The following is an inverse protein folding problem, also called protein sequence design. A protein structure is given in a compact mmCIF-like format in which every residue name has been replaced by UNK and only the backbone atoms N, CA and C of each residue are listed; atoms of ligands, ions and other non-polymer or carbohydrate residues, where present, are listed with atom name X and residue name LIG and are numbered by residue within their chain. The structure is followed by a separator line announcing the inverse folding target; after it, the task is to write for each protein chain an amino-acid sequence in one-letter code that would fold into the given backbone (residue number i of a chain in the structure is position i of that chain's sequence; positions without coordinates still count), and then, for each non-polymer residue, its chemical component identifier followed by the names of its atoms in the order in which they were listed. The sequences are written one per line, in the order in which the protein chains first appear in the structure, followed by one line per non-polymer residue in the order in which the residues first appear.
data_IF_285649660524
#
_entry.id   IF_285649660524
#
_cell.length_a   1.000
_cell.length_b   1.000
_cell.length_c   1.000
_cell.angle_alpha   90.00
_cell.angle_beta   90.00
_cell.angle_gamma   90.00
#
_symmetry.space_group_name_H-M   'P 1'
#
loop_
_entity.id
_entity.type
_entity.pdbx_description
1 polymer ?
#
# COMPACT_ATOMS: atom_id res chain seq x y z
N UNK A 1 -7.17 40.05 24.12
CA UNK A 1 -6.37 39.40 24.85
C UNK A 1 -6.83 37.88 25.28
N UNK A 2 -8.54 37.61 25.59
CA UNK A 2 -9.22 36.51 26.11
C UNK A 2 -9.41 36.23 24.86
N UNK A 3 -9.63 37.03 23.30
CA UNK A 3 -10.36 36.25 22.28
C UNK A 3 -9.29 35.36 21.23
N UNK A 4 -7.80 35.81 21.47
CA UNK A 4 -6.97 34.98 20.86
C UNK A 4 -6.82 33.51 21.31
N UNK A 5 -6.36 34.17 23.04
CA UNK A 5 -6.09 32.44 23.73
C UNK A 5 -7.30 31.53 23.47
N UNK A 6 -8.12 32.12 23.64
CA UNK A 6 -9.39 31.10 22.71
C UNK A 6 -9.22 30.39 22.02
N UNK A 7 -9.13 31.05 20.92
CA UNK A 7 -8.81 30.52 19.51
C UNK A 7 -7.71 29.50 19.03
N UNK A 8 -6.23 29.76 20.01
CA UNK A 8 -5.45 29.10 20.18
C UNK A 8 -5.85 27.79 20.25
N UNK A 9 -6.80 27.79 22.01
CA UNK A 9 -6.86 26.69 22.87
C UNK A 9 -7.91 26.02 21.67
N UNK A 10 -8.69 26.68 21.50
CA UNK A 10 -9.72 25.85 20.18
C UNK A 10 -8.70 25.25 18.66
N UNK A 11 -7.98 25.56 18.52
CA UNK A 11 -7.37 24.94 16.99
C UNK A 11 -6.17 24.15 17.44
N UNK A 12 -5.96 23.97 18.82
CA UNK A 12 -5.25 23.25 19.50
C UNK A 12 -6.00 21.88 20.26
N UNK A 13 -7.25 21.68 20.88
CA UNK A 13 -8.48 21.05 20.87
C UNK A 13 -8.65 20.24 19.80
N UNK A 14 -8.98 21.39 18.54
CA UNK A 14 -9.54 20.64 17.07
C UNK A 14 -8.17 19.53 16.55
N UNK A 15 -7.19 19.93 16.50
CA UNK A 15 -5.96 19.23 16.07
C UNK A 15 -5.92 18.36 16.76
N UNK A 16 -5.53 18.31 18.17
CA UNK A 16 -5.78 16.84 19.06
C UNK A 16 -7.05 15.99 19.10
N UNK A 17 -8.18 16.44 18.54
CA UNK A 17 -9.74 15.76 18.38
C UNK A 17 -9.26 15.45 16.72
N UNK A 18 -8.51 15.63 15.90
CA UNK A 18 -8.40 14.92 14.40
C UNK A 18 -7.25 14.40 14.47
N UNK A 19 -6.34 14.00 15.53
CA UNK A 19 -5.49 13.31 15.73
C UNK A 19 -6.05 11.98 16.84
N UNK A 20 -6.74 12.16 17.58
CA UNK A 20 -7.61 11.34 18.67
C UNK A 20 -8.46 10.44 18.08
N UNK A 21 -9.46 10.93 17.19
CA UNK A 21 -10.88 10.40 16.55
C UNK A 21 -10.71 9.50 15.24
N UNK A 22 -9.17 8.19 15.71
CA UNK A 22 -10.15 6.98 15.39
C UNK A 22 -8.97 5.96 15.94
N UNK A 23 -9.54 5.23 16.88
CA UNK A 23 -8.42 4.31 17.17
C UNK A 23 -8.82 2.65 16.21
N UNK A 24 -8.13 2.54 15.18
CA UNK A 24 -8.14 1.45 14.63
C UNK A 24 -6.39 1.41 14.05
N UNK A 25 -5.82 0.13 14.36
CA UNK A 25 -4.71 -0.07 13.83
C UNK A 25 -4.23 0.08 12.57
N UNK A 26 -3.93 1.12 12.28
CA UNK A 26 -3.70 1.68 10.58
C UNK A 26 -2.67 0.07 10.27
N UNK A 27 -2.76 0.00 9.01
CA UNK A 27 -2.26 -0.96 8.34
C UNK A 27 -1.19 -1.12 8.29
N UNK A 28 -0.12 -1.82 8.05
CA UNK A 28 0.88 -1.65 8.09
C UNK A 28 1.90 -0.66 6.67
N UNK A 29 1.03 -0.51 5.78
CA UNK A 29 1.18 0.11 4.43
C UNK A 29 0.50 1.33 5.11
N UNK A 30 -0.43 2.03 5.30
CA UNK A 30 -1.00 3.16 5.72
C UNK A 30 -0.50 4.10 6.34
N UNK A 31 -0.19 5.27 5.04
CA UNK A 31 0.60 6.28 4.91
C UNK A 31 1.41 6.41 4.08
N UNK A 32 2.01 5.67 3.88
CA UNK A 32 3.32 4.93 2.63
C UNK A 32 3.09 4.80 1.19
N UNK A 33 1.78 3.95 1.05
CA UNK A 33 1.29 4.07 -0.25
C UNK A 33 0.05 4.51 -0.36
N UNK A 34 -0.33 5.12 -1.44
CA UNK A 34 -1.30 5.75 -2.02
C UNK A 34 -1.78 4.94 -3.15
N UNK A 35 -3.00 4.27 -2.79
CA UNK A 35 -2.85 3.15 -3.52
C UNK A 35 -4.29 3.73 -4.77
N UNK A 36 -4.77 5.12 -4.45
CA UNK A 36 -5.70 5.46 -5.95
C UNK A 36 -4.43 6.20 -6.76
N UNK A 37 -3.80 6.42 -6.25
CA UNK A 37 -2.41 7.44 -7.09
C UNK A 37 -1.91 6.02 -7.72
N UNK A 38 -1.66 5.19 -7.34
CA UNK A 38 -0.98 3.77 -7.92
C UNK A 38 -2.01 3.08 -9.28
N UNK A 39 -3.25 3.23 -8.72
CA UNK A 39 -4.06 3.00 -9.45
C UNK A 39 -4.03 3.68 -11.16
N UNK A 40 -4.15 5.11 -10.86
CA UNK A 40 -3.90 6.41 -11.45
C UNK A 40 -2.73 5.76 -12.56
N UNK A 41 -1.96 5.65 -12.10
CA UNK A 41 -0.13 5.32 -12.42
C UNK A 41 -0.34 4.12 -13.71
N UNK A 42 -1.22 3.08 -12.87
CA UNK A 42 -1.12 2.00 -13.74
C UNK A 42 -2.00 2.11 -15.04
N UNK A 43 -3.03 2.93 -15.03
CA UNK A 43 -3.62 3.04 -16.03
C UNK A 43 -3.51 4.39 -16.97
N UNK A 44 -2.12 5.02 -16.62
CA UNK A 44 -1.67 5.92 -17.55
C UNK A 44 -0.49 5.32 -18.53
N UNK A 45 -0.83 5.89 -19.60
CA UNK A 45 -0.44 5.47 -20.73
C UNK A 45 1.52 5.47 -20.64
N UNK A 46 1.42 6.66 -19.94
CA UNK A 46 2.62 7.94 -19.86
C UNK A 46 4.03 7.14 -18.92
N UNK A 47 3.24 6.43 -18.35
CA UNK A 47 3.81 5.09 -16.94
C UNK A 47 4.26 4.03 -16.78
N UNK A 48 5.59 3.71 -17.20
CA UNK A 48 5.63 2.34 -17.36
C UNK A 48 5.32 1.22 -16.30
N UNK A 49 5.18 0.07 -16.23
CA UNK A 49 5.04 -0.73 -15.20
C UNK A 49 6.32 -0.88 -14.42
N UNK A 50 7.04 -0.90 -15.34
CA UNK A 50 8.67 -0.65 -14.44
C UNK A 50 9.08 0.41 -13.50
N UNK A 51 8.49 1.61 -13.86
CA UNK A 51 8.59 2.57 -13.17
C UNK A 51 7.52 2.63 -11.96
N UNK A 52 6.27 2.31 -12.64
CA UNK A 52 5.31 1.91 -10.86
C UNK A 52 5.73 0.34 -10.21
N UNK A 53 6.20 -0.52 -10.64
CA UNK A 53 6.91 -1.27 -9.62
C UNK A 53 8.04 -1.11 -8.86
N UNK A 54 8.80 -0.10 -9.30
CA UNK A 54 9.69 0.28 -8.79
C UNK A 54 9.71 1.06 -7.42
N UNK A 55 8.84 2.27 -7.84
CA UNK A 55 8.02 3.08 -6.61
C UNK A 55 7.20 2.60 -5.41
N UNK A 56 6.49 1.34 -5.64
CA UNK A 56 5.93 0.90 -4.79
C UNK A 56 6.49 -0.29 -4.44
N UNK A 57 7.75 -1.06 -4.98
CA UNK A 57 8.81 -1.54 -4.20
C UNK A 57 9.47 -0.50 -3.14
N UNK A 58 10.20 0.06 -3.64
CA UNK A 58 10.66 1.43 -2.49
C UNK A 58 9.77 1.93 -1.36
N UNK A 59 8.35 2.00 -1.41
CA UNK A 59 7.56 2.49 -0.47
C UNK A 59 7.49 1.14 0.60
N UNK A 60 6.98 0.27 -0.28
CA UNK A 60 6.98 -1.01 0.61
C UNK A 60 8.49 -1.53 1.57
N UNK A 61 9.32 -1.57 0.53
CA UNK A 61 10.37 -1.81 0.85
C UNK A 61 11.30 -0.44 2.18
N UNK A 62 11.14 0.37 2.44
CA UNK A 62 11.08 1.19 3.16
C UNK A 62 10.20 1.40 4.36
N UNK A 63 8.89 0.84 4.52
CA UNK A 63 8.63 0.62 5.44
C UNK A 63 8.57 -0.59 6.20
N UNK A 64 9.02 -1.65 5.29
CA UNK A 64 9.32 -3.05 6.08
C UNK A 64 10.92 -2.49 6.66
N UNK A 65 11.64 -2.39 6.70
CA UNK A 65 12.55 -2.29 6.62
C UNK A 65 12.63 -1.26 8.46
N UNK A 66 11.85 -0.01 8.04
CA UNK A 66 11.48 0.76 8.92
C UNK A 66 10.92 -0.29 10.54
N UNK A 67 9.89 -1.03 10.27
CA UNK A 67 8.81 -1.56 11.10
C UNK A 67 10.78 -2.83 11.84
N UNK A 68 11.13 -3.51 10.61
CA UNK A 68 11.90 -4.47 11.29
C UNK A 68 13.23 -4.04 12.44
N UNK A 69 13.56 -2.79 12.08
CA UNK A 69 14.50 -1.48 12.82
C UNK A 69 13.99 -1.16 14.27
N UNK A 70 12.50 -0.97 13.95
CA UNK A 70 12.05 0.00 15.23
C UNK A 70 11.48 -1.66 16.17
N UNK A 71 11.31 -2.85 16.10
CA UNK A 71 10.73 -3.88 16.69
C UNK A 71 11.59 -5.17 16.99
N UNK A 72 13.13 -4.71 16.43
CA UNK A 72 14.36 -5.69 16.48
C UNK A 72 13.91 -6.76 16.22
N UNK A 73 12.91 -7.10 14.78
CA UNK A 73 12.69 -8.52 14.71
C UNK A 73 13.63 -9.71 14.39
N UNK A 74 13.09 -10.77 14.62
CA UNK A 74 13.61 -12.02 14.52
C UNK A 74 13.03 -12.53 13.09
N UNK A 75 14.38 -13.11 12.35
CA UNK A 75 13.74 -14.01 11.13
C UNK A 75 12.07 -14.73 10.90
N UNK A 76 12.01 -15.18 11.90
CA UNK A 76 10.08 -15.39 11.58
C UNK A 76 8.95 -14.59 12.05
N UNK A 77 9.41 -13.49 12.52
CA UNK A 77 8.17 -12.40 12.27
C UNK A 77 8.70 -11.63 11.44
N UNK A 78 10.01 -11.62 10.63
CA UNK A 78 10.10 -10.67 9.15
C UNK A 78 9.19 -11.68 8.29
N UNK A 79 9.37 -12.25 8.22
CA UNK A 79 8.76 -13.80 7.48
C UNK A 79 7.27 -13.67 7.62
N UNK A 80 6.61 -13.33 8.61
CA UNK A 80 5.34 -12.69 8.70
C UNK A 80 4.90 -11.47 8.85
N UNK A 81 5.72 -10.69 8.88
CA UNK A 81 5.37 -9.06 8.52
C UNK A 81 5.51 -9.15 7.05
N UNK A 82 6.40 -9.81 5.95
CA UNK A 82 6.25 -10.07 4.40
C UNK A 82 4.85 -10.80 4.33
N UNK A 83 4.15 -11.44 4.82
CA UNK A 83 2.97 -12.34 4.34
C UNK A 83 1.80 -11.13 4.97
N UNK A 84 2.04 -10.23 5.75
CA UNK A 84 1.10 -9.64 6.24
C UNK A 84 1.03 -7.82 5.21
N UNK A 85 2.33 -7.42 4.75
CA UNK A 85 2.52 -6.79 3.97
C UNK A 85 1.91 -7.23 2.35
N UNK A 86 1.98 -8.37 2.03
CA UNK A 86 1.26 -9.37 1.07
C UNK A 86 0.11 -8.74 0.69
N UNK A 87 -0.61 -9.57 1.67
CA UNK A 87 -2.01 -9.47 2.02
C UNK A 87 -3.12 -7.63 1.78
N UNK A 88 -1.71 -7.45 3.01
CA UNK A 88 -2.31 -5.54 2.87
C UNK A 88 -2.09 -5.12 1.50
N UNK A 89 -1.60 -5.20 0.74
CA UNK A 89 -0.72 -4.63 -0.55
C UNK A 89 -2.01 -4.89 -1.61
N UNK A 90 -2.24 -6.55 -1.84
CA UNK A 90 -3.31 -7.18 -2.55
C UNK A 90 -4.47 -6.53 -2.06
N UNK A 91 -5.28 -6.50 -0.53
CA UNK A 91 -6.13 -5.90 -0.53
C UNK A 91 -6.88 -4.24 -0.82
N UNK A 92 -5.18 -4.04 -0.29
CA UNK A 92 -5.46 -1.86 -0.56
C UNK A 92 -5.21 -2.03 -2.27
N UNK A 93 -4.26 -2.28 -3.06
CA UNK A 93 -4.82 -2.80 -4.76
C UNK A 93 -6.31 -3.05 -5.12
N UNK A 94 -6.87 -4.35 -4.73
CA UNK A 94 -7.89 -4.69 -5.44
C UNK A 94 -8.89 -3.28 -4.62
N UNK A 95 -8.81 -2.71 -3.65
CA UNK A 95 -10.36 -2.31 -3.51
C UNK A 95 -10.20 -0.75 -4.30
N UNK A 96 -8.61 -0.50 -4.51
CA UNK A 96 -8.67 0.83 -4.86
C UNK A 96 -8.66 0.85 -6.93
N UNK A 97 -8.66 -0.28 -7.26
CA UNK A 97 -8.49 -0.95 -8.69
C UNK A 97 -10.34 -0.76 -8.74
N UNK A 98 -11.08 -1.72 -7.93
CA UNK A 98 -12.39 -1.76 -8.10
C UNK A 98 -13.11 -0.27 -8.44
N UNK A 99 -12.73 0.84 -7.19
CA UNK A 99 -12.93 1.85 -6.73
C UNK A 99 -12.52 2.93 -8.25
N UNK A 100 -11.53 2.30 -9.04
CA UNK A 100 -11.14 3.33 -9.92
C UNK A 100 -11.61 2.33 -11.24
N UNK A 101 -11.67 1.80 -11.50
CA UNK A 101 -12.67 1.20 -12.65
C UNK A 101 -14.17 1.45 -12.42
N UNK A 102 -14.72 1.65 -11.29
CA UNK A 102 -16.40 2.03 -11.08
C UNK A 102 -16.41 3.59 -11.38
N UNK A 103 -15.12 4.22 -11.16
CA UNK A 103 -15.40 5.78 -11.42
C UNK A 103 -15.20 6.30 -12.69
N UNK A 104 -13.95 5.56 -13.30
CA UNK A 104 -13.67 6.06 -15.12
C UNK A 104 -14.47 4.84 -15.76
N UNK A 105 -15.68 3.90 -15.61
CA UNK A 105 -16.08 3.38 -16.10
C UNK A 105 -14.76 2.37 -17.38
N UNK A 106 -14.10 1.88 -16.36
CA UNK A 106 -13.25 1.16 -17.24
C UNK A 106 -13.91 -0.28 -17.55
N UNK A 107 -13.60 -1.18 -18.68
CA UNK A 107 -14.07 -2.44 -18.30
C UNK A 107 -12.43 -3.05 -17.78
N UNK A 108 -12.61 -4.25 -16.70
CA UNK A 108 -11.71 -5.25 -15.93
C UNK A 108 -11.02 -5.39 -17.22
N UNK A 109 -9.29 -4.89 -17.25
CA UNK A 109 -8.56 -5.88 -18.00
C UNK A 109 -8.25 -7.32 -17.44
N UNK A 110 -8.89 -8.01 -17.96
CA UNK A 110 -8.59 -9.76 -18.03
C UNK A 110 -6.75 -10.08 -18.07
N UNK A 111 -6.48 -9.81 -17.01
CA UNK A 111 -4.99 -10.44 -16.74
C UNK A 111 -4.59 -12.13 -16.53
N UNK A 112 -3.91 -12.36 -17.22
CA UNK A 112 -3.77 -13.99 -16.52
C UNK A 112 -5.12 -14.78 -16.02
N UNK A 113 -4.28 -15.55 -15.25
CA UNK A 113 -4.83 -16.56 -13.88
C UNK A 113 -4.97 -16.00 -12.61
N UNK A 114 -3.93 -14.53 -12.53
CA UNK A 114 -4.25 -13.61 -11.45
C UNK A 114 -4.11 -12.54 -11.94
N UNK A 115 -4.43 -11.57 -11.16
CA UNK A 115 -5.16 -10.27 -10.84
C UNK A 115 -3.75 -8.84 -10.98
N UNK A 116 -3.66 -7.63 -11.58
CA UNK A 116 -2.16 -7.12 -11.54
C UNK A 116 -2.11 -6.85 -9.70
N UNK A 117 -3.25 -6.75 -8.94
CA UNK A 117 -2.73 -6.44 -7.68
C UNK A 117 -1.76 -7.37 -6.82
N UNK A 118 -2.16 -8.77 -7.43
CA UNK A 118 -1.67 -9.58 -6.93
C UNK A 118 0.10 -9.80 -7.43
N UNK A 119 -0.19 -10.13 -8.50
CA UNK A 119 1.32 -9.62 -9.70
C UNK A 119 2.22 -8.75 -8.81
N UNK A 120 1.44 -7.45 -8.74
CA UNK A 120 2.39 -6.58 -8.08
C UNK A 120 2.84 -7.32 -6.94
N UNK A 121 2.30 -7.37 -5.57
CA UNK A 121 1.97 -7.28 -4.50
C UNK A 121 3.33 -8.43 -4.27
N UNK A 122 3.24 -9.50 -5.22
CA UNK A 122 4.40 -11.10 -5.13
C UNK A 122 5.42 -11.09 -5.30
N UNK A 123 5.59 -9.67 -6.95
CA UNK A 123 6.66 -8.79 -7.20
C UNK A 123 7.33 -8.48 -6.03
N UNK A 124 6.68 -7.12 -4.99
CA UNK A 124 7.47 -6.70 -4.27
C UNK A 124 8.06 -7.17 -2.65
N UNK A 125 7.16 -7.57 -2.71
CA UNK A 125 7.22 -8.60 -1.20
C UNK A 125 7.87 -10.08 -1.22
N UNK A 126 8.84 -10.17 -2.10
CA UNK A 126 9.76 -11.34 -2.56
C UNK A 126 9.11 -12.54 -3.14
N UNK A 127 8.35 -12.88 -3.31
CA UNK A 127 7.78 -14.26 -4.12
C UNK A 127 7.51 -15.30 -2.59
N UNK A 128 6.66 -14.41 -1.82
CA UNK A 128 5.67 -15.87 -0.70
C UNK A 128 4.74 -16.24 -0.98
N UNK A 129 4.35 -17.78 -0.84
CA UNK A 129 4.07 -18.76 -1.76
C UNK A 129 3.18 -18.66 -2.21
N UNK A 130 3.58 -18.51 -3.80
CA UNK A 130 2.36 -18.74 -4.95
C UNK A 130 1.02 -19.45 -4.57
N UNK A 131 0.14 -17.91 -4.12
CA UNK A 131 -1.18 -17.93 -3.96
C UNK A 131 -1.50 -17.61 -5.41
N UNK A 132 -0.75 -16.80 -6.09
CA UNK A 132 -0.70 -16.58 -7.69
C UNK A 132 0.65 -17.47 -8.23
N UNK A 133 -0.68 -18.76 -9.35
CA UNK A 133 0.37 -19.40 -10.43
C UNK A 133 1.31 -18.61 -11.47
N UNK A 134 0.98 -17.29 -11.63
CA UNK A 134 1.87 -16.54 -12.69
C UNK A 134 3.40 -15.54 -11.87
N UNK A 135 3.56 -15.94 -10.27
CA UNK A 135 4.05 -15.35 -9.64
C UNK A 135 5.87 -15.64 -10.04
N UNK A 136 5.66 -17.27 -10.42
CA UNK A 136 7.08 -18.06 -10.44
C UNK A 136 7.73 -17.13 -12.15
N UNK A 137 6.86 -16.77 -13.19
CA UNK A 137 7.33 -16.20 -14.38
C UNK A 137 7.49 -14.94 -13.89
N UNK A 138 7.03 -14.54 -12.94
CA UNK A 138 7.16 -12.42 -12.97
C UNK A 138 8.64 -12.87 -11.79
N UNK A 139 8.87 -13.56 -11.49
CA UNK A 139 10.83 -13.90 -11.38
C UNK A 139 11.56 -12.27 -11.20
N UNK A 140 11.74 -11.70 -12.29
CA UNK A 140 12.21 -10.64 -13.43
C UNK A 140 11.58 -9.64 -12.89
N UNK A 141 10.96 -9.40 -11.36
CA UNK A 141 11.07 -8.24 -10.62
C UNK A 141 11.82 -7.69 -10.11
N UNK A 142 12.88 -7.09 -11.07
CA UNK A 142 14.50 -6.46 -10.94
C UNK A 142 14.29 -4.82 -11.63
#
# INVERSE_FOLDING_TARGET
MKLELLTIILVSLLNAIVVLSNPIKKGLLDGFIDYNLVCKFHYDPNVSEGELKNWLSEGVNYRMKTEILKKNMKKDEVENLRLNTYKELVNGLEKADELYHKDNKLVTRMYGICSWPELYACCITGGFPFLCPDCRNYLNCA
#
